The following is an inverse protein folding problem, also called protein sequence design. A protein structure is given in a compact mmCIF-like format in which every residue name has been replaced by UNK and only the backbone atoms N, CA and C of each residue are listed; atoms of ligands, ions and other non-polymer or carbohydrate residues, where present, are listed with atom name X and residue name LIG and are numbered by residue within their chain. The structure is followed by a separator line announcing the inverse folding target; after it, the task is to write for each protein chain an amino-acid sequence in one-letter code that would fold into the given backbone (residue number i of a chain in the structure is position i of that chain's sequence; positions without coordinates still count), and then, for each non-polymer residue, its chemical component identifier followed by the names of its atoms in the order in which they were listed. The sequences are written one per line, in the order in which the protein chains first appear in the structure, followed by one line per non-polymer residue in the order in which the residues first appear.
data_IF_123465125783
#
_entry.id   IF_123465125783
#
_cell.length_a   1.000
_cell.length_b   1.000
_cell.length_c   1.000
_cell.angle_alpha   90.00
_cell.angle_beta   90.00
_cell.angle_gamma   90.00
#
_symmetry.space_group_name_H-M   'P 1'
#
loop_
_entity.id
_entity.type
_entity.pdbx_description
1 polymer ?
#
# COMPACT_ATOMS: atom_id res chain seq x y z
N UNK A 1 54.88 23.88 -19.92
CA UNK A 1 55.61 23.67 -21.24
C UNK A 1 56.66 23.35 -21.38
N UNK A 2 57.25 23.20 -22.85
CA UNK A 2 58.90 22.20 -23.05
C UNK A 2 58.95 20.68 -22.29
N UNK A 3 57.75 19.81 -23.36
CA UNK A 3 58.77 19.41 -24.87
C UNK A 3 60.22 18.63 -24.26
N UNK A 4 60.44 17.12 -24.73
CA UNK A 4 60.08 16.75 -25.56
C UNK A 4 61.30 15.11 -25.45
N UNK A 5 60.56 14.08 -25.71
CA UNK A 5 60.64 13.02 -26.33
C UNK A 5 62.32 11.74 -26.32
N UNK A 6 62.23 10.80 -26.41
CA UNK A 6 61.84 9.49 -27.33
C UNK A 6 62.14 8.38 -26.84
N UNK A 7 61.50 6.89 -27.47
CA UNK A 7 61.43 5.56 -27.47
C UNK A 7 62.59 4.77 -27.39
N UNK A 8 62.25 3.61 -27.06
CA UNK A 8 61.90 1.99 -28.04
C UNK A 8 61.98 1.05 -27.39
N UNK A 9 60.83 0.38 -28.19
CA UNK A 9 61.02 -1.25 -27.81
C UNK A 9 61.77 -1.87 -29.21
N UNK A 10 62.15 -2.98 -29.10
CA UNK A 10 61.17 -4.33 -30.02
C UNK A 10 60.84 -5.64 -28.98
N UNK A 11 59.90 -6.29 -28.97
CA UNK A 11 59.59 -7.45 -30.00
C UNK A 11 60.37 -8.98 -29.37
N UNK A 12 59.82 -10.23 -29.27
CA UNK A 12 59.00 -11.28 -29.93
C UNK A 12 59.93 -12.22 -30.07
N UNK A 13 59.27 -13.35 -29.69
CA UNK A 13 60.02 -14.77 -29.73
C UNK A 13 59.95 -15.62 -28.85
N UNK A 14 59.02 -17.10 -29.69
CA UNK A 14 58.33 -18.24 -29.10
C UNK A 14 58.85 -19.51 -28.70
N UNK A 15 58.48 -20.18 -28.04
CA UNK A 15 58.12 -21.88 -28.28
C UNK A 15 59.46 -22.77 -28.34
N UNK A 16 59.64 -23.65 -27.68
CA UNK A 16 60.09 -24.90 -27.87
C UNK A 16 59.36 -25.78 -27.16
N UNK A 17 58.93 -27.26 -27.34
CA UNK A 17 58.38 -27.94 -26.54
C UNK A 17 58.91 -29.30 -25.35
N UNK A 18 57.95 -29.85 -24.78
CA UNK A 18 58.50 -31.22 -23.84
C UNK A 18 58.72 -32.57 -24.21
N UNK A 19 59.63 -33.67 -23.44
CA UNK A 19 58.25 -34.54 -23.00
C UNK A 19 58.59 -35.43 -21.61
N UNK A 20 57.92 -35.69 -21.12
CA UNK A 20 57.91 -37.18 -20.40
C UNK A 20 58.71 -36.91 -18.65
N UNK A 21 58.61 -38.25 -18.02
CA UNK A 21 57.34 -38.80 -17.65
C UNK A 21 57.80 -39.80 -16.41
N UNK A 22 57.48 -39.44 -15.07
CA UNK A 22 57.48 -40.87 -14.01
C UNK A 22 57.05 -40.55 -12.76
N UNK A 23 56.31 -41.70 -12.17
CA UNK A 23 55.03 -41.58 -11.10
C UNK A 23 56.04 -41.46 -10.32
N UNK A 24 55.27 -40.83 -8.89
CA UNK A 24 54.58 -41.70 -7.79
C UNK A 24 53.64 -40.94 -6.63
N UNK A 25 52.83 -41.42 -6.67
CA UNK A 25 52.02 -41.06 -5.57
C UNK A 25 52.50 -41.12 -4.22
N UNK A 26 52.19 -39.86 -3.11
CA UNK A 26 51.98 -39.88 -2.27
C UNK A 26 50.72 -38.35 -1.46
N UNK A 27 49.56 -39.45 -1.55
CA UNK A 27 48.64 -38.36 -0.74
C UNK A 27 48.64 -37.47 0.08
N UNK A 28 48.21 -35.89 -0.62
CA UNK A 28 47.65 -35.14 0.40
C UNK A 28 46.20 -34.81 0.35
N UNK A 29 45.50 -34.35 1.43
CA UNK A 29 44.01 -34.45 1.97
C UNK A 29 44.22 -33.08 0.86
N UNK A 30 42.82 -32.56 0.30
CA UNK A 30 42.32 -31.23 0.47
C UNK A 30 41.73 -30.86 1.38
N UNK A 31 42.27 -29.29 2.16
CA UNK A 31 41.51 -28.56 2.55
C UNK A 31 40.44 -27.76 1.95
N UNK A 32 39.33 -27.97 2.49
CA UNK A 32 38.17 -27.46 2.25
C UNK A 32 37.98 -26.14 2.02
N UNK A 33 37.59 -25.30 1.19
CA UNK A 33 37.39 -24.15 0.69
C UNK A 33 36.39 -23.26 1.59
N UNK A 34 36.53 -21.95 2.01
CA UNK A 34 36.16 -21.67 2.83
C UNK A 34 35.04 -20.83 1.85
N UNK A 35 33.48 -21.22 2.06
CA UNK A 35 32.51 -20.99 1.55
C UNK A 35 32.03 -19.65 1.86
N UNK A 36 32.32 -19.19 0.56
CA UNK A 36 31.58 -17.43 0.42
C UNK A 36 29.94 -17.70 0.54
N UNK A 37 29.95 -16.56 1.24
CA UNK A 37 27.63 -16.39 1.84
C UNK A 37 27.42 -16.25 0.09
N UNK A 38 26.87 -17.17 -0.58
CA UNK A 38 25.90 -17.26 -1.99
C UNK A 38 24.79 -16.18 -1.75
N UNK A 39 24.90 -15.02 -2.09
CA UNK A 39 23.75 -13.67 -2.47
C UNK A 39 22.51 -15.24 -2.97
N UNK A 40 21.40 -14.80 -2.28
CA UNK A 40 20.18 -15.33 -2.51
C UNK A 40 19.48 -14.19 -3.59
N UNK A 41 19.06 -14.85 -4.63
CA UNK A 41 18.32 -14.95 -6.08
C UNK A 41 17.69 -13.65 -5.77
N UNK A 42 16.93 -13.60 -4.67
CA UNK A 42 15.74 -12.42 -4.17
C UNK A 42 16.40 -11.07 -4.08
N UNK A 43 18.09 -11.09 -3.05
CA UNK A 43 18.88 -10.03 -2.97
C UNK A 43 19.55 -9.26 -4.27
N UNK A 44 19.57 -10.50 -5.09
CA UNK A 44 20.57 -9.70 -6.51
C UNK A 44 19.31 -8.91 -7.52
N UNK A 45 18.13 -9.65 -7.35
CA UNK A 45 17.04 -8.85 -7.59
C UNK A 45 16.00 -7.16 -7.09
N UNK A 46 16.30 -7.27 -5.92
CA UNK A 46 16.37 -5.90 -5.36
C UNK A 46 17.39 -5.34 -5.18
N UNK A 47 18.75 -5.75 -5.70
CA UNK A 47 19.86 -4.81 -5.97
C UNK A 47 19.38 -4.20 -7.62
N UNK A 48 19.00 -5.05 -8.36
CA UNK A 48 19.39 -4.61 -10.05
C UNK A 48 17.38 -3.59 -10.26
N UNK A 49 17.00 -3.42 -9.55
CA UNK A 49 15.52 -3.03 -9.13
C UNK A 49 14.95 -1.28 -9.09
N UNK A 50 16.51 -0.91 -9.01
CA UNK A 50 16.70 1.23 -8.63
C UNK A 50 17.06 1.49 -10.28
N UNK A 51 16.13 1.69 -10.94
CA UNK A 51 16.62 2.43 -12.07
C UNK A 51 17.61 3.41 -11.94
N UNK A 52 18.21 3.38 -13.06
CA UNK A 52 19.66 4.12 -13.03
C UNK A 52 19.20 5.80 -12.78
N UNK A 53 19.47 6.19 -11.46
CA UNK A 53 19.19 7.42 -11.35
C UNK A 53 20.52 8.66 -12.26
N UNK A 54 19.52 9.79 -12.78
CA UNK A 54 21.22 10.49 -13.58
C UNK A 54 22.12 11.01 -12.88
N UNK A 55 23.28 10.46 -13.03
CA UNK A 55 24.04 11.09 -12.35
C UNK A 55 24.77 12.46 -13.09
N UNK A 56 24.99 13.34 -12.32
CA UNK A 56 25.57 14.54 -13.23
C UNK A 56 24.74 15.71 -13.07
N UNK A 57 24.35 16.46 -12.17
CA UNK A 57 24.13 17.79 -11.88
C UNK A 57 24.77 18.35 -10.55
N UNK A 58 24.98 19.62 -10.70
CA UNK A 58 25.46 20.28 -9.31
C UNK A 58 24.19 20.76 -8.89
N UNK A 59 22.92 20.11 -8.25
CA UNK A 59 21.78 20.54 -7.82
C UNK A 59 21.60 21.33 -6.46
N UNK A 60 21.51 22.39 -6.58
CA UNK A 60 21.39 23.37 -5.10
C UNK A 60 20.60 22.49 -4.35
N UNK A 61 20.99 22.59 -3.28
CA UNK A 61 20.20 22.49 -2.10
C UNK A 61 19.80 23.10 -1.56
N UNK A 62 18.13 22.76 -1.49
CA UNK A 62 16.67 24.10 -0.39
C UNK A 62 16.47 23.20 0.35
N UNK A 63 16.15 24.35 1.37
CA UNK A 63 15.28 23.59 2.62
C UNK A 63 13.84 23.23 2.22
N UNK A 64 13.30 22.00 1.95
CA UNK A 64 11.93 21.33 2.07
C UNK A 64 10.90 22.53 2.98
N UNK A 65 11.44 22.15 3.83
CA UNK A 65 10.93 23.02 5.33
C UNK A 65 9.91 24.25 4.57
N UNK A 66 10.47 24.90 3.93
CA UNK A 66 10.11 26.19 3.34
C UNK A 66 9.56 26.33 2.12
N UNK A 67 9.11 25.44 1.45
CA UNK A 67 8.52 25.35 0.36
C UNK A 67 7.37 25.63 0.41
N UNK A 68 6.67 26.61 -0.01
CA UNK A 68 5.30 26.76 -0.57
C UNK A 68 4.44 26.13 -0.73
N UNK A 69 3.05 25.57 -0.42
CA UNK A 69 1.98 25.07 -0.66
C UNK A 69 2.11 24.90 -1.73
N UNK A 70 1.95 26.09 -2.63
CA UNK A 70 1.95 26.15 -4.09
C UNK A 70 2.35 25.90 -5.07
N UNK A 71 4.07 25.31 -4.85
CA UNK A 71 4.92 24.69 -5.74
C UNK A 71 4.39 23.15 -5.53
N UNK A 72 3.61 22.44 -4.86
CA UNK A 72 3.32 21.16 -5.04
C UNK A 72 1.56 21.23 -5.83
N UNK A 73 0.91 22.13 -5.67
CA UNK A 73 -0.66 22.26 -6.17
C UNK A 73 -0.50 23.22 -7.87
N UNK A 74 0.69 23.36 -8.21
CA UNK A 74 0.73 24.29 -9.20
C UNK A 74 -0.05 23.68 -10.54
N UNK A 75 0.61 22.23 -10.32
CA UNK A 75 0.22 21.64 -12.16
C UNK A 75 -1.14 20.73 -11.68
N UNK A 76 -1.93 20.65 -10.75
CA UNK A 76 -3.31 20.51 -10.18
C UNK A 76 -4.20 20.75 -10.65
N UNK A 77 -5.06 20.11 -11.83
CA UNK A 77 -6.41 19.65 -11.97
C UNK A 77 -7.17 19.84 -10.99
N UNK A 78 -7.69 20.39 -10.16
CA UNK A 78 -8.67 20.36 -8.73
C UNK A 78 -10.25 20.35 -9.88
N UNK A 79 -10.54 18.76 -10.07
CA UNK A 79 -12.11 18.44 -9.73
C UNK A 79 -12.67 18.42 -8.74
N UNK A 80 -14.30 18.94 -8.38
CA UNK A 80 -15.38 18.98 -7.57
C UNK A 80 -15.96 17.78 -8.05
N UNK A 81 -16.86 17.56 -7.17
CA UNK A 81 -18.98 16.77 -7.64
C UNK A 81 -19.36 18.12 -6.84
N UNK A 82 -20.23 18.21 -7.62
CA UNK A 82 -21.57 19.03 -6.66
C UNK A 82 -22.36 18.02 -5.78
N UNK A 83 -22.59 18.69 -4.78
CA UNK A 83 -23.69 17.81 -3.60
C UNK A 83 -24.61 17.07 -3.90
N UNK A 84 -25.48 17.20 -5.01
CA UNK A 84 -26.92 16.49 -5.20
C UNK A 84 -26.05 15.69 -6.55
N UNK A 85 -25.18 15.52 -7.27
CA UNK A 85 -25.24 14.37 -7.79
C UNK A 85 -24.85 13.27 -6.86
N UNK A 86 -25.32 12.01 -8.38
CA UNK A 86 -25.65 10.15 -7.13
C UNK A 86 -24.16 10.10 -7.33
N UNK A 87 -23.99 9.72 -6.39
CA UNK A 87 -22.69 8.53 -5.68
C UNK A 87 -22.10 7.67 -6.90
N UNK A 88 -22.89 7.20 -8.24
CA UNK A 88 -22.29 6.81 -8.86
C UNK A 88 -21.53 7.12 -10.11
N UNK A 89 -22.20 8.70 -10.53
CA UNK A 89 -21.45 9.46 -11.37
C UNK A 89 -20.25 9.84 -10.03
N UNK A 90 -20.48 10.17 -9.07
CA UNK A 90 -19.27 10.37 -8.55
C UNK A 90 -17.93 9.84 -8.21
N UNK A 91 -18.46 8.09 -8.03
CA UNK A 91 -17.66 6.67 -7.79
C UNK A 91 -16.97 6.93 -9.67
N UNK A 92 -17.99 6.97 -10.77
CA UNK A 92 -17.39 7.23 -12.01
C UNK A 92 -16.28 8.11 -12.39
N UNK A 93 -16.49 9.21 -11.68
CA UNK A 93 -15.19 10.02 -11.59
C UNK A 93 -14.15 9.81 -11.21
N UNK A 94 -14.19 9.09 -10.20
CA UNK A 94 -12.81 8.74 -9.23
C UNK A 94 -12.19 7.73 -10.17
N UNK A 95 -13.40 7.05 -11.11
CA UNK A 95 -12.51 5.66 -11.75
C UNK A 95 -11.73 6.38 -12.99
N UNK A 96 -12.67 7.58 -13.94
CA UNK A 96 -12.32 7.71 -14.81
C UNK A 96 -10.81 9.02 -14.89
N UNK A 97 -10.90 9.55 -13.97
CA UNK A 97 -9.32 10.25 -13.05
C UNK A 97 -8.83 10.16 -12.75
N UNK A 98 -8.32 8.58 -12.05
CA UNK A 98 -7.88 8.05 -10.73
C UNK A 98 -7.36 8.37 -9.73
N UNK A 99 -8.87 9.11 -9.38
CA UNK A 99 -8.09 10.14 -8.04
C UNK A 99 -9.21 8.97 -7.11
N UNK A 100 -8.36 9.16 -5.81
CA UNK A 100 -8.56 8.24 -4.76
C UNK A 100 -9.78 9.38 -3.97
N UNK A 101 -9.59 10.64 -4.29
CA UNK A 101 -11.18 11.46 -3.22
C UNK A 101 -11.38 12.72 -4.10
N UNK A 102 -12.69 12.88 -4.24
CA UNK A 102 -13.01 14.23 -4.53
C UNK A 102 -13.46 15.05 -3.42
N UNK A 103 -13.32 16.38 -3.60
CA UNK A 103 -14.19 17.43 -3.08
C UNK A 103 -15.47 17.61 -3.49
N UNK A 104 -16.37 18.05 -2.70
CA UNK A 104 -17.48 18.36 -2.93
C UNK A 104 -17.86 19.65 -2.77
N UNK A 105 -18.40 20.03 -3.80
CA UNK A 105 -19.03 21.89 -3.57
C UNK A 105 -19.88 21.97 -3.34
N UNK A 106 -20.80 22.90 -2.53
CA UNK A 106 -22.32 22.76 -2.21
C UNK A 106 -22.17 24.00 -3.03
N UNK A 107 -23.75 24.68 -3.41
CA UNK A 107 -24.78 25.61 -3.96
C UNK A 107 -24.19 26.44 -4.01
N UNK A 108 -23.70 27.16 -2.55
CA UNK A 108 -22.75 28.44 -2.17
C UNK A 108 -21.17 28.67 -2.92
N UNK A 109 -21.42 27.52 -3.96
CA UNK A 109 -19.90 27.28 -4.25
C UNK A 109 -18.57 26.75 -2.97
N UNK A 110 -18.62 26.35 -2.09
CA UNK A 110 -17.88 26.32 -0.78
C UNK A 110 -17.57 24.41 -1.07
N UNK A 111 -16.66 24.32 -0.37
CA UNK A 111 -15.78 23.26 -0.40
C UNK A 111 -16.62 22.41 0.97
N UNK A 112 -17.31 21.17 1.08
CA UNK A 112 -17.97 21.22 2.14
C UNK A 112 -17.37 19.46 2.86
N UNK A 113 -16.74 18.87 2.10
CA UNK A 113 -15.96 17.85 2.76
C UNK A 113 -15.28 17.18 0.85
N UNK A 114 -15.58 15.93 1.29
CA UNK A 114 -14.83 15.34 0.39
C UNK A 114 -15.75 13.61 -0.02
N UNK A 115 -15.62 12.92 -1.02
CA UNK A 115 -16.21 12.24 -1.51
C UNK A 115 -14.98 10.89 -1.24
N UNK A 116 -15.11 9.64 -1.00
CA UNK A 116 -13.98 8.69 -1.39
C UNK A 116 -14.05 7.77 -1.35
N UNK A 117 -12.99 6.58 -1.69
CA UNK A 117 -13.12 4.51 -1.35
C UNK A 117 -13.57 4.40 0.06
N UNK A 118 -13.13 5.13 0.53
CA UNK A 118 -13.80 4.35 2.50
C UNK A 118 -15.37 4.77 2.45
N UNK A 119 -16.14 6.06 2.03
CA UNK A 119 -17.24 6.73 1.79
C UNK A 119 -18.38 5.09 1.02
N UNK A 120 -17.35 4.78 0.14
CA UNK A 120 -18.04 3.76 -0.76
C UNK A 120 -18.03 2.49 -0.35
N UNK A 121 -17.25 2.25 0.71
CA UNK A 121 -17.05 0.93 1.23
C UNK A 121 -17.94 0.83 2.37
N UNK A 122 -18.30 1.90 3.03
CA UNK A 122 -19.22 2.12 3.93
C UNK A 122 -21.20 2.19 3.66
N UNK A 123 -20.75 2.86 2.87
CA UNK A 123 -22.35 3.07 1.86
C UNK A 123 -22.54 1.34 1.31
N UNK A 124 -21.65 0.92 0.51
CA UNK A 124 -22.03 -0.64 0.32
C UNK A 124 -21.99 -1.53 1.17
N UNK A 125 -21.43 -1.32 2.34
CA UNK A 125 -21.83 -2.09 3.79
C UNK A 125 -23.39 -1.56 4.16
N UNK A 126 -23.64 -0.68 4.34
CA UNK A 126 -24.80 -0.15 4.77
C UNK A 126 -25.81 -1.33 3.81
N UNK A 127 -25.81 -0.44 2.26
CA UNK A 127 -26.85 -1.23 1.49
C UNK A 127 -27.45 -2.76 1.56
N UNK A 128 -26.08 -3.34 2.46
CA UNK A 128 -26.05 -5.24 2.41
C UNK A 128 -26.58 -5.44 3.70
N UNK A 129 -26.77 -4.21 4.52
CA UNK A 129 -27.50 -4.64 6.18
C UNK A 129 -26.29 -4.77 6.92
N UNK A 130 -25.45 -4.99 6.39
CA UNK A 130 -24.49 -5.53 7.53
C UNK A 130 -23.44 -4.72 8.41
N UNK A 131 -23.86 -2.87 7.84
CA UNK A 131 -23.42 -1.72 8.58
C UNK A 131 -24.82 -1.14 9.04
N UNK A 132 -24.52 -1.21 9.88
CA UNK A 132 -26.18 -0.08 10.34
C UNK A 132 -26.10 1.27 10.97
N UNK A 133 -24.75 2.10 10.67
CA UNK A 133 -24.24 3.14 11.08
C UNK A 133 -23.09 2.93 12.89
N UNK A 134 -23.06 4.31 12.76
CA UNK A 134 -22.52 4.00 14.94
C UNK A 134 -23.82 4.21 15.22
N UNK A 135 -24.06 3.19 16.18
CA UNK A 135 -25.03 3.01 17.15
C UNK A 135 -25.28 4.25 17.61
N UNK A 136 -23.93 5.33 18.04
CA UNK A 136 -24.15 6.30 18.95
C UNK A 136 -24.45 7.89 18.40
N UNK A 137 -24.69 7.93 16.62
CA UNK A 137 -25.14 8.79 15.81
C UNK A 137 -26.91 9.13 16.35
N UNK A 138 -26.73 10.22 16.47
CA UNK A 138 -28.71 10.44 16.48
C UNK A 138 -28.97 10.56 15.51
N UNK A 139 -28.48 10.58 13.99
CA UNK A 139 -28.46 10.62 12.72
C UNK A 139 -29.00 9.02 12.10
N UNK A 140 -28.57 7.96 13.05
CA UNK A 140 -28.98 6.65 12.85
C UNK A 140 -29.94 6.06 11.68
N UNK A 141 -31.60 6.76 12.04
CA UNK A 141 -32.14 6.37 11.09
C UNK A 141 -32.28 7.28 9.75
N UNK A 142 -31.32 8.70 9.89
CA UNK A 142 -31.04 9.13 8.07
C UNK A 142 -29.86 7.40 7.40
N UNK A 143 -29.44 6.71 8.11
CA UNK A 143 -28.59 6.16 7.41
C UNK A 143 -29.40 4.48 6.84
N UNK A 144 -30.62 4.08 7.60
CA UNK A 144 -31.48 3.24 7.63
C UNK A 144 -32.34 3.34 6.13
N UNK A 145 -32.81 4.78 6.44
CA UNK A 145 -33.65 5.71 5.43
C UNK A 145 -33.03 5.79 3.67
N UNK A 146 -31.36 5.89 3.77
CA UNK A 146 -30.50 5.78 2.90
C UNK A 146 -30.23 4.41 2.54
N UNK A 147 -30.31 3.57 2.86
CA UNK A 147 -30.12 2.15 2.49
C UNK A 147 -31.58 1.55 1.99
N UNK A 148 -32.58 1.72 2.71
CA UNK A 148 -34.01 1.67 1.86
C UNK A 148 -34.08 1.74 0.94
N UNK A 149 -33.66 3.80 0.02
CA UNK A 149 -34.04 4.18 -0.83
C UNK A 149 -33.02 3.56 -1.96
N UNK A 150 -31.69 3.40 -1.57
CA UNK A 150 -30.99 2.89 -2.28
C UNK A 150 -31.37 1.40 -3.16
N UNK A 151 -31.75 0.19 -2.26
CA UNK A 151 -32.82 -0.70 -2.46
C UNK A 151 -33.92 -0.61 -2.95
N UNK A 152 -34.54 0.28 -3.38
CA UNK A 152 -35.68 0.62 -3.95
C UNK A 152 -35.22 1.10 -5.44
N UNK A 153 -33.49 1.73 -5.33
CA UNK A 153 -33.51 2.14 -6.84
C UNK A 153 -33.51 3.58 -6.88
N UNK A 154 -33.96 4.41 -5.87
CA UNK A 154 -33.60 5.76 -5.91
C UNK A 154 -32.64 6.45 -5.91
N UNK A 155 -32.27 8.06 -6.47
CA UNK A 155 -31.00 8.36 -6.70
C UNK A 155 -30.47 8.62 -4.94
N UNK A 156 -29.13 8.48 -4.97
CA UNK A 156 -28.66 9.00 -3.75
C UNK A 156 -28.19 10.04 -3.87
N UNK A 157 -27.73 11.26 -3.25
CA UNK A 157 -27.11 12.33 -3.61
C UNK A 157 -25.36 12.16 -2.60
N UNK A 158 -24.77 12.56 -3.18
CA UNK A 158 -23.49 12.21 -2.37
C UNK A 158 -23.15 13.51 -1.33
N UNK A 159 -23.92 14.41 -1.48
CA UNK A 159 -23.65 15.02 0.63
C UNK A 159 -24.44 14.15 1.32
N UNK A 160 -25.61 13.07 1.49
CA UNK A 160 -25.88 12.21 2.41
C UNK A 160 -24.98 11.31 2.83
N UNK A 161 -23.64 10.63 1.66
CA UNK A 161 -22.90 9.96 1.87
C UNK A 161 -21.18 10.19 2.19
N UNK A 162 -21.21 11.82 2.56
CA UNK A 162 -19.96 12.02 3.14
C UNK A 162 -19.71 11.99 4.59
N UNK A 163 -20.06 11.91 5.31
CA UNK A 163 -19.77 11.41 6.54
C UNK A 163 -20.27 9.56 7.01
N UNK A 164 -20.41 8.68 5.98
CA UNK A 164 -20.57 7.57 6.12
C UNK A 164 -19.46 7.09 7.03
N UNK A 165 -17.93 7.28 6.31
CA UNK A 165 -16.56 6.60 6.52
C UNK A 165 -16.48 7.29 7.78
N UNK A 166 -15.02 6.53 8.84
CA UNK A 166 -14.41 7.29 9.38
C UNK A 166 -13.41 7.86 8.61
N UNK A 167 -13.76 9.31 8.88
CA UNK A 167 -12.80 10.39 7.74
C UNK A 167 -11.69 11.06 8.80
N UNK A 168 -11.04 11.73 8.03
CA UNK A 168 -9.89 12.32 8.32
C UNK A 168 -10.72 13.65 8.81
N UNK A 169 -9.93 14.74 9.61
CA UNK A 169 -10.67 15.93 9.64
C UNK A 169 -9.95 16.55 8.18
N UNK A 170 -11.02 17.22 7.75
CA UNK A 170 -10.66 18.58 6.91
C UNK A 170 -9.97 19.41 7.02
N UNK A 171 -8.88 19.56 6.49
CA UNK A 171 -8.14 20.40 6.93
C UNK A 171 -7.53 21.13 6.05
N UNK A 172 -7.47 22.84 6.15
CA UNK A 172 -6.40 23.53 5.03
C UNK A 172 -5.92 23.93 5.61
N UNK A 173 -4.97 24.34 4.78
CA UNK A 173 -3.21 24.95 4.94
C UNK A 173 -3.26 26.48 3.32
N UNK A 174 -2.50 27.55 4.20
CA UNK A 174 -2.62 28.73 3.16
C UNK A 174 -1.67 28.12 2.24
N UNK A 175 -1.70 28.26 0.84
CA UNK A 175 -0.58 28.32 -0.41
C UNK A 175 0.28 28.96 -0.35
N UNK A 176 0.68 30.22 0.75
CA UNK A 176 2.21 30.34 0.99
C UNK A 176 2.70 29.25 2.69
N UNK A 177 1.86 29.16 3.10
CA UNK A 177 2.56 27.78 4.39
C UNK A 177 3.73 26.89 3.42
N UNK A 178 4.45 26.93 4.49
CA UNK A 178 5.44 25.84 4.45
C UNK A 178 5.30 24.39 4.65
N UNK A 179 5.87 23.37 3.57
CA UNK A 179 5.64 22.02 3.47
C UNK A 179 6.06 21.10 4.89
N UNK A 180 6.71 22.15 5.83
CA UNK A 180 6.92 21.84 7.23
C UNK A 180 5.20 21.18 8.07
N UNK A 181 4.74 22.36 8.09
CA UNK A 181 3.20 22.17 8.40
C UNK A 181 2.27 20.79 7.77
N UNK A 182 2.82 20.95 6.33
CA UNK A 182 1.67 20.10 6.11
C UNK A 182 2.34 18.48 6.11
N UNK A 183 3.55 18.81 6.33
CA UNK A 183 4.48 16.97 6.93
C UNK A 183 3.96 16.88 7.80
N UNK A 184 3.75 17.60 9.04
CA UNK A 184 3.12 17.36 10.27
C UNK A 184 1.83 17.03 10.43
N UNK A 185 1.27 17.59 9.69
CA UNK A 185 -0.47 17.42 9.28
C UNK A 185 -0.71 15.66 8.83
N UNK A 186 0.12 15.21 7.69
CA UNK A 186 0.35 14.12 6.85
C UNK A 186 0.57 12.70 7.73
N UNK A 187 2.17 13.17 8.64
CA UNK A 187 2.76 12.12 9.63
C UNK A 187 1.94 12.01 10.86
N UNK A 188 0.81 12.76 10.70
CA UNK A 188 -0.16 12.48 12.17
C UNK A 188 -1.61 11.86 11.87
N UNK A 189 -1.15 11.46 10.72
CA UNK A 189 -2.16 10.06 10.00
C UNK A 189 -3.13 10.97 9.61
N UNK A 190 -3.13 12.16 8.98
CA UNK A 190 -3.99 12.69 8.26
C UNK A 190 -3.96 12.16 6.88
N UNK A 191 -4.60 11.78 5.67
CA UNK A 191 -4.41 11.30 4.83
C UNK A 191 -4.10 12.42 3.83
N UNK A 192 -4.88 13.84 3.55
CA UNK A 192 -4.79 14.81 2.89
C UNK A 192 -5.44 16.58 2.97
N UNK A 193 -4.03 16.93 2.92
CA UNK A 193 -4.42 18.49 3.37
C UNK A 193 -5.42 19.29 1.96
N UNK A 194 -6.29 20.01 2.36
CA UNK A 194 -6.50 21.08 1.56
C UNK A 194 -5.90 22.46 1.37
N UNK A 195 -5.52 23.03 -0.09
CA UNK A 195 -4.46 24.27 -0.09
C UNK A 195 -5.56 25.58 -0.43
N UNK A 196 -6.02 26.07 0.55
CA UNK A 196 -6.44 27.96 -0.14
C UNK A 196 -5.76 29.01 -0.37
N UNK A 197 -6.41 29.39 -1.37
CA UNK A 197 -5.33 30.83 -1.94
C UNK A 197 -5.85 32.02 -0.46
N UNK A 198 -4.26 32.59 -0.79
CA UNK A 198 -4.00 33.31 0.17
C UNK A 198 -5.39 34.44 0.48
N UNK A 199 -5.73 34.62 2.21
CA UNK A 199 -6.60 35.56 2.21
C UNK A 199 -7.89 34.89 1.90
N UNK A 200 -8.80 33.69 1.23
CA UNK A 200 -9.59 33.01 0.61
C UNK A 200 -9.83 31.82 1.41
N UNK A 201 -10.56 31.90 1.47
CA UNK A 201 -11.48 30.37 1.48
C UNK A 201 -11.60 29.30 0.41
N UNK A 202 -11.29 29.72 -0.96
CA UNK A 202 -11.00 29.50 -2.19
C UNK A 202 -10.01 28.41 -2.14
N UNK A 203 -10.69 26.96 -2.05
CA UNK A 203 -9.29 25.78 -2.26
C UNK A 203 -8.64 25.84 -4.44
N UNK A 204 -7.80 26.11 -4.12
CA UNK A 204 -6.82 25.91 -5.12
C UNK A 204 -6.20 24.23 -5.74
N UNK A 205 -5.85 23.43 -4.41
CA UNK A 205 -5.33 22.11 -4.51
C UNK A 205 -5.49 21.39 -3.24
N UNK A 206 -5.09 20.17 -3.46
CA UNK A 206 -5.10 18.99 -2.28
C UNK A 206 -3.71 18.34 -2.63
N UNK A 207 -2.96 18.19 -1.11
CA UNK A 207 -1.76 17.67 -0.75
C UNK A 207 -2.24 16.56 -0.25
N UNK A 208 -1.92 14.99 -0.89
CA UNK A 208 -1.99 13.86 -0.48
C UNK A 208 -0.48 13.07 0.23
N UNK A 209 -0.84 12.61 0.73
CA UNK A 209 0.64 11.86 1.34
C UNK A 209 1.29 11.27 0.61
N UNK A 210 0.99 10.73 -0.86
CA UNK A 210 1.72 10.14 -1.89
C UNK A 210 1.99 11.22 -2.69
N UNK A 211 1.33 12.42 -3.03
CA UNK A 211 1.76 13.31 -3.69
C UNK A 211 3.06 14.13 -3.03
N UNK A 212 3.00 14.62 -1.78
CA UNK A 212 4.29 15.37 -0.97
C UNK A 212 5.51 13.84 -0.87
N UNK A 213 5.08 12.53 -0.93
CA UNK A 213 6.10 11.95 -0.88
C UNK A 213 7.03 11.49 -2.19
N UNK A 214 6.22 11.75 -3.04
CA UNK A 214 6.92 11.65 -5.08
C UNK A 214 7.66 13.37 -5.06
N UNK A 215 6.75 14.29 -4.42
CA UNK A 215 7.55 15.29 -4.42
C UNK A 215 9.12 15.46 -3.77
N UNK A 216 9.28 14.66 -2.63
CA UNK A 216 10.50 14.62 -2.03
C UNK A 216 11.54 13.47 -2.39
N UNK A 217 10.72 12.70 -3.79
CA UNK A 217 11.70 11.28 -4.46
C UNK A 217 12.10 12.00 -5.54
N UNK A 218 11.27 12.76 -6.61
CA UNK A 218 11.65 13.48 -7.18
C UNK A 218 12.88 14.60 -7.31
N UNK A 219 12.61 15.09 -5.74
CA UNK A 219 14.02 16.14 -5.55
C UNK A 219 14.63 15.91 -4.66
N UNK A 220 14.89 14.22 -4.10
CA UNK A 220 15.85 13.93 -3.17
C UNK A 220 17.03 14.88 -2.89
N UNK A 221 17.73 14.83 -4.04
CA UNK A 221 19.21 15.36 -4.50
C UNK A 221 19.27 16.65 -4.45
N UNK A 222 17.88 17.63 -4.22
CA UNK A 222 18.05 19.15 -3.42
C UNK A 222 17.63 18.71 -2.24
N UNK A 223 17.58 17.65 -1.26
CA UNK A 223 17.28 17.86 -0.05
C UNK A 223 18.21 16.95 0.81
N UNK A 224 19.51 17.38 1.29
CA UNK A 224 20.42 16.73 2.05
C UNK A 224 19.90 15.80 3.22
N UNK A 225 19.24 15.95 3.94
CA UNK A 225 18.43 14.87 4.93
C UNK A 225 17.78 14.02 4.35
N UNK A 226 16.80 14.38 3.33
CA UNK A 226 16.21 12.74 2.56
C UNK A 226 17.10 12.05 2.02
N UNK A 227 17.99 12.75 1.08
CA UNK A 227 19.29 11.95 0.25
C UNK A 227 20.07 10.96 1.38
N UNK A 228 20.51 11.19 2.05
CA UNK A 228 21.21 10.67 3.40
C UNK A 228 20.32 9.55 4.14
N UNK A 229 18.74 9.84 4.29
CA UNK A 229 17.78 8.51 4.80
C UNK A 229 17.77 7.64 3.69
N UNK A 230 17.73 7.64 2.44
CA UNK A 230 17.22 6.90 1.42
C UNK A 230 17.67 5.43 1.38
N UNK A 231 19.18 5.77 1.30
CA UNK A 231 20.40 4.68 1.39
C UNK A 231 19.94 3.49 2.77
N UNK A 232 19.35 3.51 3.46
CA UNK A 232 19.48 3.38 4.78
C UNK A 232 18.46 2.33 5.01
N UNK A 233 18.65 1.13 5.72
CA UNK A 233 17.78 -0.06 5.86
C UNK A 233 16.53 0.15 6.84
N UNK A 234 15.57 -0.73 6.49
CA UNK A 234 14.53 -0.10 7.43
C UNK A 234 14.74 -0.86 8.83
N UNK A 235 15.76 -1.86 9.07
CA UNK A 235 16.26 -2.20 9.92
C UNK A 235 16.92 -1.32 10.82
N UNK A 236 18.09 -0.80 10.10
CA UNK A 236 18.84 0.49 10.61
C UNK A 236 17.95 2.00 11.20
N UNK A 237 17.18 2.03 10.45
CA UNK A 237 16.04 3.28 10.69
C UNK A 237 14.97 2.59 11.63
N UNK A 238 15.13 1.37 12.85
CA UNK A 238 13.85 0.74 13.57
C UNK A 238 12.33 0.94 12.81
N UNK A 239 12.00 0.73 11.71
CA UNK A 239 11.19 1.68 10.89
C UNK A 239 10.20 0.25 10.53
N UNK A 240 8.97 0.75 10.97
CA UNK A 240 8.12 -0.21 10.52
C UNK A 240 6.74 -0.21 11.57
N UNK A 241 6.17 -0.59 12.04
CA UNK A 241 4.94 -1.13 13.24
C UNK A 241 4.32 -2.97 12.72
N UNK A 242 4.87 -3.90 14.48
CA UNK A 242 4.73 -4.77 14.39
C UNK A 242 3.21 -4.90 14.26
N UNK A 243 2.48 -4.20 14.84
CA UNK A 243 0.92 -4.29 14.36
C UNK A 243 -0.02 -4.11 13.04
N UNK A 244 0.03 -5.06 12.68
CA UNK A 244 -0.77 -5.30 11.52
C UNK A 244 -1.82 -6.34 10.99
N UNK A 245 -3.01 -5.87 10.79
CA UNK A 245 -3.99 -6.50 10.51
C UNK A 245 -4.29 -6.88 9.09
N UNK A 246 -4.60 -8.27 9.16
CA UNK A 246 -4.66 -9.14 8.13
C UNK A 246 -6.11 -10.07 8.02
N UNK A 247 -5.79 -9.85 6.46
CA UNK A 247 -7.06 -11.06 6.45
C UNK A 247 -6.65 -12.52 5.46
N UNK A 248 -7.17 -13.57 5.98
CA UNK A 248 -6.95 -14.62 5.29
C UNK A 248 -7.23 -14.94 3.99
N UNK A 249 -7.18 -15.41 2.97
CA UNK A 249 -7.24 -15.35 1.24
C UNK A 249 -8.34 -16.36 0.87
N UNK A 250 -8.65 -17.24 1.81
CA UNK A 250 -10.24 -17.64 1.87
C UNK A 250 -11.45 -17.13 2.60
N UNK A 251 -10.91 -16.25 3.31
CA UNK A 251 -12.22 -15.44 3.33
C UNK A 251 -13.23 -14.84 2.84
N UNK A 252 -14.27 -14.13 3.37
CA UNK A 252 -14.86 -13.34 2.42
C UNK A 252 -14.47 -11.93 1.94
N UNK A 253 -14.29 -11.65 0.84
CA UNK A 253 -14.32 -10.55 0.44
C UNK A 253 -15.09 -9.36 1.48
N UNK A 254 -16.09 -9.46 1.82
CA UNK A 254 -17.16 -8.59 2.51
C UNK A 254 -16.65 -8.83 4.35
N UNK A 255 -16.04 -10.24 4.40
CA UNK A 255 -15.12 -9.75 6.20
C UNK A 255 -14.03 -8.32 5.83
N UNK A 256 -13.33 -8.62 5.02
CA UNK A 256 -12.32 -7.66 4.18
C UNK A 256 -12.74 -6.39 4.75
N UNK A 257 -13.60 -6.10 3.90
CA UNK A 257 -14.41 -4.83 4.07
C UNK A 257 -14.97 -4.27 5.01
N UNK A 258 -15.66 -5.05 6.04
CA UNK A 258 -16.12 -5.05 7.30
C UNK A 258 -14.80 -4.86 8.16
N UNK A 259 -13.67 -5.08 8.32
CA UNK A 259 -12.60 -5.04 9.24
C UNK A 259 -12.15 -3.70 8.36
N UNK A 260 -11.80 -3.65 7.58
CA UNK A 260 -11.25 -2.28 6.90
C UNK A 260 -11.70 -0.45 7.34
N UNK A 261 -13.24 -1.23 7.42
CA UNK A 261 -13.97 -0.34 7.59
C UNK A 261 -14.49 -0.08 9.49
N UNK A 262 -14.58 -0.83 9.87
CA UNK A 262 -14.15 -1.06 11.63
C UNK A 262 -12.81 -0.57 11.90
N UNK A 263 -11.66 -0.87 11.07
CA UNK A 263 -10.48 -0.43 11.99
C UNK A 263 -10.04 0.79 11.54
N UNK A 264 -11.01 1.38 10.48
CA UNK A 264 -10.12 2.70 9.89
C UNK A 264 -9.03 2.81 9.20
N UNK A 265 -9.24 1.70 8.49
CA UNK A 265 -7.79 1.37 7.83
C UNK A 265 -8.14 1.43 6.62
N UNK A 266 -7.02 2.15 5.79
CA UNK A 266 -6.82 2.45 4.06
C UNK A 266 -6.68 0.69 3.29
N UNK A 267 -6.31 -0.21 3.67
CA UNK A 267 -6.20 -1.60 3.04
C UNK A 267 -5.33 -2.79 4.23
N UNK A 268 -5.67 -4.20 4.14
CA UNK A 268 -5.17 -5.08 4.94
C UNK A 268 -4.07 -6.19 3.86
N UNK A 269 -3.55 -6.93 4.53
CA UNK A 269 -2.66 -7.77 4.00
C UNK A 269 -3.32 -8.99 3.82
N UNK A 270 -3.67 -9.48 2.70
CA UNK A 270 -4.11 -10.87 2.44
C UNK A 270 -2.70 -11.91 2.69
N UNK A 271 -3.24 -12.99 3.48
CA UNK A 271 -2.09 -14.28 4.25
C UNK A 271 -2.76 -15.34 3.54
N UNK A 272 -1.89 -16.10 3.65
CA UNK A 272 -2.20 -17.71 3.81
C UNK A 272 -2.79 -18.39 4.74
N UNK A 273 -2.57 -19.85 5.03
CA UNK A 273 -2.28 -20.22 6.19
C UNK A 273 -1.50 -20.36 6.79
N UNK A 274 -0.17 -20.15 6.24
CA UNK A 274 1.36 -19.86 7.15
C UNK A 274 1.50 -18.82 6.88
N UNK A 275 1.08 -17.98 7.08
CA UNK A 275 1.15 -16.12 7.42
C UNK A 275 2.36 -15.77 6.12
N UNK A 276 2.10 -16.46 5.28
CA UNK A 276 2.68 -15.50 4.25
C UNK A 276 2.26 -14.29 3.21
N UNK A 277 2.38 -13.40 3.35
CA UNK A 277 1.79 -12.26 2.67
C UNK A 277 1.13 -12.52 0.93
N UNK A 278 -0.02 -12.95 0.58
CA UNK A 278 -0.06 -13.55 -1.02
C UNK A 278 -0.79 -12.30 -1.42
N UNK A 279 -1.09 -11.10 -1.08
CA UNK A 279 -1.93 -9.85 -1.75
C UNK A 279 -1.92 -8.74 -0.97
N UNK A 280 -2.68 -8.13 -1.34
CA UNK A 280 -3.60 -6.59 -0.67
C UNK A 280 -4.73 -6.55 -1.30
N UNK A 281 -5.58 -6.05 -0.07
CA UNK A 281 -7.34 -5.44 -0.34
C UNK A 281 -7.06 -3.84 -0.13
N UNK A 282 -7.74 -2.99 -0.78
CA UNK A 282 -7.43 -2.13 -0.21
C UNK A 282 -8.88 -1.02 -0.77
N UNK A 283 -9.21 0.39 -0.21
CA UNK A 283 -10.86 0.86 -0.86
C UNK A 283 -10.37 0.94 -2.22
N UNK A 284 -9.84 1.29 -2.65
CA UNK A 284 -9.14 1.50 -3.77
C UNK A 284 -10.07 0.17 -4.59
N UNK A 285 -9.70 -0.75 -4.38
CA UNK A 285 -10.76 -2.07 -4.73
C UNK A 285 -11.79 -2.22 -4.62
N UNK A 286 -12.30 -1.37 -4.12
CA UNK A 286 -14.03 -1.59 -4.09
C UNK A 286 -14.80 -0.68 -5.11
N UNK A 287 -13.92 -0.32 -6.31
CA UNK A 287 -14.55 -0.37 -7.70
C UNK A 287 -15.00 -1.11 -8.38
N UNK A 288 -14.09 -2.54 -8.29
CA UNK A 288 -14.65 -3.52 -9.12
C UNK A 288 -15.86 -4.06 -8.34
N UNK A 289 -16.65 -3.68 -6.90
CA UNK A 289 -17.61 -4.19 -6.53
C UNK A 289 -18.90 -3.28 -6.99
N UNK A 290 -18.82 -2.00 -7.42
CA UNK A 290 -19.62 -1.25 -7.61
C UNK A 290 -20.66 -1.18 -8.74
N UNK A 291 -19.97 -2.02 -9.72
CA UNK A 291 -21.07 -2.99 -10.36
C UNK A 291 -21.91 -3.43 -10.21
N UNK A 292 -23.51 -3.46 -10.39
CA UNK A 292 -24.49 -4.68 -10.04
C UNK A 292 -24.26 -6.46 -10.76
N UNK A 293 -23.43 -6.50 -11.77
CA UNK A 293 -23.23 -7.67 -11.97
C UNK A 293 -21.63 -8.27 -11.11
N UNK A 294 -20.92 -7.32 -10.47
CA UNK A 294 -20.19 -8.00 -9.70
C UNK A 294 -20.27 -8.07 -8.41
N UNK A 295 -21.47 -7.25 -7.50
CA UNK A 295 -22.04 -7.65 -6.66
C UNK A 295 -21.93 -9.18 -5.85
N UNK A 296 -21.65 -10.45 -6.43
CA UNK A 296 -21.65 -11.88 -6.04
C UNK A 296 -19.98 -11.86 -5.40
N UNK A 297 -18.62 -11.10 -5.85
CA UNK A 297 -17.56 -10.94 -5.61
C UNK A 297 -17.58 -10.53 -3.98
N UNK A 298 -18.62 -10.06 -3.83
CA UNK A 298 -18.42 -9.99 -2.27
C UNK A 298 -18.27 -10.55 -1.46
N UNK A 299 -18.80 -11.74 -1.85
CA UNK A 299 -19.46 -13.05 -0.95
C UNK A 299 -18.00 -14.25 -1.86
N UNK A 300 -17.43 -13.75 -2.32
CA UNK A 300 -16.41 -14.82 -2.70
C UNK A 300 -14.97 -14.87 -1.82
N UNK A 301 -13.99 -15.13 -1.96
CA UNK A 301 -12.98 -15.25 -1.27
C UNK A 301 -12.08 -14.38 -1.83
N UNK A 302 -11.23 -13.70 -0.42
CA UNK A 302 -9.94 -12.41 -1.38
C UNK A 302 -9.41 -13.45 -2.16
N UNK A 303 -8.24 -14.19 -2.33
CA UNK A 303 -7.81 -14.73 -3.18
C UNK A 303 -8.82 -14.54 -4.37
N UNK A 304 -10.29 -15.22 -4.93
CA UNK A 304 -10.52 -15.14 -5.82
C UNK A 304 -11.14 -13.56 -6.28
N UNK A 305 -11.27 -12.37 -5.79
CA UNK A 305 -11.39 -11.08 -5.73
C UNK A 305 -10.08 -10.65 -6.51
N UNK A 306 -8.77 -11.03 -5.56
CA UNK A 306 -7.44 -10.74 -6.17
C UNK A 306 -7.07 -11.03 -7.41
N UNK A 307 -7.58 -12.63 -7.47
CA UNK A 307 -6.89 -13.07 -9.09
C UNK A 307 -8.47 -11.59 -10.39
N UNK A 308 -9.31 -11.57 -10.12
CA UNK A 308 -10.38 -10.79 -10.54
C UNK A 308 -9.59 -9.22 -11.00
N UNK A 309 -9.03 -8.77 -10.05
CA UNK A 309 -8.16 -7.51 -10.17
C UNK A 309 -6.97 -6.96 -10.88
N UNK A 310 -5.89 -8.32 -10.84
CA UNK A 310 -5.38 -8.74 -11.72
C UNK A 310 -5.43 -9.10 -12.75
N UNK A 311 -6.63 -9.59 -13.23
CA UNK A 311 -6.63 -10.02 -14.47
C UNK A 311 -7.30 -8.73 -15.22
N UNK A 312 -7.96 -7.72 -14.63
CA UNK A 312 -8.75 -6.70 -15.17
C UNK A 312 -7.72 -5.73 -15.47
N UNK A 313 -6.77 -5.51 -14.02
CA UNK A 313 -5.21 -4.81 -14.68
C UNK A 313 -4.05 -5.01 -15.72
N UNK A 314 -4.26 -6.12 -15.85
CA UNK A 314 -3.34 -7.11 -17.20
C UNK A 314 -4.61 -6.49 -18.42
N UNK A 315 -5.62 -6.52 -18.81
CA UNK A 315 -5.96 -6.24 -19.87
C UNK A 315 -6.17 -4.46 -19.67
N UNK A 316 -5.96 -3.46 -18.68
CA UNK A 316 -6.45 -2.80 -19.02
C UNK A 316 -5.05 -1.81 -19.34
N UNK A 317 -3.81 -2.48 -18.84
CA UNK A 317 -2.50 -1.83 -19.02
C UNK A 317 -1.33 -2.54 -19.35
N UNK A 318 -2.11 -3.78 -20.19
CA UNK A 318 -1.10 -4.54 -21.32
C UNK A 318 -0.22 -5.21 -20.51
N UNK A 319 0.03 -4.78 -19.09
CA UNK A 319 1.40 -5.64 -18.45
C UNK A 319 0.70 -6.44 -17.53
N UNK A 320 1.98 -7.96 -17.67
CA UNK A 320 1.27 -8.84 -17.49
C UNK A 320 2.14 -9.06 -15.79
N UNK A 321 2.28 -7.83 -15.27
CA UNK A 321 3.09 -7.67 -13.95
C UNK A 321 2.65 -7.50 -12.91
N UNK A 322 2.67 -8.86 -11.77
CA UNK A 322 1.91 -8.77 -10.40
C UNK A 322 2.95 -7.78 -9.31
N UNK A 323 1.58 -6.71 -9.15
CA UNK A 323 1.95 -5.82 -7.95
C UNK A 323 2.95 -6.19 -6.90
N UNK A 324 3.93 -6.02 -6.67
CA UNK A 324 4.56 -6.42 -5.39
C UNK A 324 4.54 -5.59 -3.97
N UNK A 325 3.94 -5.99 -2.73
CA UNK A 325 3.44 -4.95 -1.77
C UNK A 325 4.06 -5.16 -0.92
N UNK A 326 5.24 -5.95 -0.83
CA UNK A 326 6.46 -6.41 0.63
C UNK A 326 7.72 -5.82 0.40
N UNK A 327 7.92 -5.28 1.45
CA UNK A 327 9.68 -5.57 1.68
C UNK A 327 10.12 -6.53 2.95
N UNK A 328 10.96 -6.21 2.90
CA UNK A 328 11.82 -7.27 4.03
C UNK A 328 12.73 -6.06 4.87
N UNK A 329 13.30 -6.36 6.65
CA UNK A 329 13.92 -5.53 6.79
C UNK A 329 15.05 -4.83 6.24
N UNK A 330 16.24 -5.70 5.58
CA UNK A 330 16.89 -4.98 4.95
C UNK A 330 16.51 -4.38 3.69
N UNK A 331 15.86 -4.14 2.70
CA UNK A 331 14.85 -3.57 2.00
C UNK A 331 15.79 -1.77 2.59
N UNK A 332 16.21 -1.39 1.40
CA UNK A 332 16.55 0.29 1.79
C UNK A 332 14.95 0.85 1.66
N UNK A 333 15.17 2.41 2.52
CA UNK A 333 14.13 3.31 2.50
C UNK A 333 13.46 3.65 1.07
N UNK A 334 15.22 3.70 0.06
CA UNK A 334 14.78 4.16 -1.54
C UNK A 334 14.37 3.30 -2.45
N UNK A 335 14.43 1.77 -1.83
CA UNK A 335 13.59 0.61 -2.56
C UNK A 335 12.19 0.61 -2.08
N UNK A 336 11.74 0.39 -0.53
CA UNK A 336 10.34 1.10 0.02
C UNK A 336 9.57 2.09 -0.40
N UNK A 337 9.92 3.19 -0.68
CA UNK A 337 9.69 3.99 -1.47
C UNK A 337 9.31 4.19 -2.97
N UNK A 338 10.21 3.61 -3.96
CA UNK A 338 10.23 3.22 -4.88
C UNK A 338 8.89 2.04 -5.13
N UNK A 339 9.07 1.43 -4.92
CA UNK A 339 7.43 0.40 -4.72
C UNK A 339 6.35 1.18 -4.16
N UNK A 340 6.08 2.18 -3.12
CA UNK A 340 5.30 2.80 -3.03
C UNK A 340 4.74 3.51 -4.06
N UNK A 341 5.45 3.93 -4.73
CA UNK A 341 5.19 5.15 -5.68
C UNK A 341 4.80 4.48 -6.97
N UNK A 342 5.60 3.09 -7.52
CA UNK A 342 5.18 2.11 -8.32
C UNK A 342 4.49 1.63 -8.27
N UNK A 343 3.58 1.11 -7.51
CA UNK A 343 2.33 0.40 -7.27
C UNK A 343 0.93 1.20 -6.54
N UNK A 344 1.48 2.59 -6.41
CA UNK A 344 0.70 3.73 -5.63
C UNK A 344 -0.29 2.97 -4.61
N UNK A 345 0.79 2.17 -3.64
CA UNK A 345 -0.19 1.74 -2.41
C UNK A 345 0.12 3.08 -1.55
N UNK A 346 -0.82 2.46 -0.05
CA UNK A 346 -0.30 3.69 0.70
C UNK A 346 0.79 2.71 1.49
N UNK A 347 0.62 1.42 2.04
CA UNK A 347 1.47 0.39 2.94
C UNK A 347 2.18 -0.43 1.72
N UNK A 348 3.59 -0.97 2.60
CA UNK A 348 4.24 -2.22 2.33
C UNK A 348 3.73 -2.73 3.43
N UNK A 349 4.12 -3.96 3.04
CA UNK A 349 3.96 -5.27 4.13
C UNK A 349 5.77 -5.88 4.59
N UNK A 350 6.03 -5.59 5.53
CA UNK A 350 7.00 -6.24 6.21
C UNK A 350 6.95 -7.82 6.27
N UNK A 351 7.83 -8.41 5.33
CA UNK A 351 8.35 -9.92 5.31
C UNK A 351 9.43 -10.34 6.19
N UNK A 352 9.34 -11.48 6.89
CA UNK A 352 10.64 -12.09 6.88
C UNK A 352 10.97 -13.03 5.94
N UNK A 353 12.15 -13.24 5.27
CA UNK A 353 12.67 -13.88 3.91
C UNK A 353 12.88 -15.24 4.78
N UNK A 354 11.89 -16.38 3.62
CA UNK A 354 12.06 -17.52 4.05
C UNK A 354 13.56 -18.11 4.29
N UNK A 355 13.75 -18.41 5.83
CA UNK A 355 14.64 -18.99 5.70
C UNK A 355 15.16 -20.32 5.33
N UNK A 356 16.34 -20.25 4.34
CA UNK A 356 16.89 -21.01 3.29
C UNK A 356 17.50 -22.16 4.54
N UNK A 357 16.64 -22.87 5.35
CA UNK A 357 16.95 -23.60 6.06
C UNK A 357 16.62 -25.08 6.19
N UNK A 358 15.34 -25.52 5.19
CA UNK A 358 14.97 -26.90 5.40
C UNK A 358 14.31 -26.91 3.99
N UNK A 359 15.15 -26.89 2.51
CA UNK A 359 14.95 -27.26 1.32
C UNK A 359 15.94 -28.73 1.42
N UNK A 360 16.07 -29.73 2.15
CA UNK A 360 17.42 -30.77 1.76
C UNK A 360 16.14 -30.91 0.85
N UNK A 361 16.67 -31.05 -0.82
CA UNK A 361 15.87 -31.49 -1.92
C UNK A 361 15.78 -33.24 -1.35
N UNK A 362 14.24 -33.62 -0.99
CA UNK A 362 13.84 -35.15 -1.68
C UNK A 362 14.43 -35.49 -2.66
N UNK A 363 15.65 -36.68 -2.41
CA UNK A 363 15.88 -37.16 -3.58
C UNK A 363 14.83 -38.14 -3.87
N UNK A 364 14.64 -38.49 -5.39
CA UNK A 364 13.04 -39.12 -5.47
C UNK A 364 13.78 -40.29 -5.80
N UNK A 365 13.31 -41.35 -4.47
CA UNK A 365 14.04 -42.74 -4.18
C UNK A 365 12.65 -43.29 -5.77
N UNK A 366 13.64 -43.92 -6.39
CA UNK A 366 13.23 -44.35 -7.76
C UNK A 366 12.66 -45.87 -7.15
N UNK A 367 11.14 -46.32 -7.22
CA UNK A 367 10.73 -47.51 -7.22
C UNK A 367 11.53 -48.25 -8.14
N UNK A 368 11.34 -49.39 -8.29
CA UNK A 368 11.92 -50.49 -9.38
C UNK A 368 10.70 -50.54 -10.40
N UNK A 369 11.00 -50.38 -11.54
CA UNK A 369 9.77 -50.37 -12.47
C UNK A 369 9.96 -52.46 -12.88
N UNK A 370 8.53 -52.52 -12.26
CA UNK A 370 7.98 -54.44 -12.66
C UNK A 370 7.16 -53.57 -13.64
N UNK A 371 7.43 -54.44 -15.34
CA UNK A 371 6.62 -54.40 -16.23
C UNK A 371 5.61 -55.46 -16.24
N UNK A 372 4.71 -54.49 -16.70
CA UNK A 372 3.33 -55.39 -17.52
C UNK A 372 2.27 -54.54 -18.28
N UNK A 373 1.98 -55.81 -19.08
CA UNK A 373 1.76 -54.97 -20.77
C UNK A 373 0.15 -54.83 -20.97
N UNK A 374 0.09 -54.22 -22.22
CA UNK A 374 -1.37 -52.64 -21.84
C UNK A 374 -2.23 -53.59 -22.43
N UNK A 375 -3.60 -53.53 -22.36
CA UNK A 375 -5.05 -53.89 -22.74
C UNK A 375 -5.38 -52.38 -23.72
N UNK A 376 -6.33 -53.16 -24.61
CA UNK A 376 -6.88 -52.29 -25.55
C UNK A 376 -7.76 -51.06 -25.88
N UNK A 377 -7.42 -50.35 -26.97
CA UNK A 377 -8.56 -49.18 -27.77
C UNK A 377 -9.95 -49.83 -27.51
N UNK A 378 -10.78 -49.11 -26.71
CA UNK A 378 -12.56 -49.41 -27.17
C UNK A 378 -13.24 -47.66 -26.51
N UNK A 379 -13.86 -47.61 -27.47
CA UNK A 379 -14.97 -46.45 -28.13
C UNK A 379 -15.00 -45.65 -26.61
N UNK A 380 -15.90 -44.59 -28.00
CA UNK A 380 -16.61 -43.13 -26.90
C UNK A 380 -18.01 -42.98 -26.47
N UNK A 381 -18.46 -42.31 -25.97
CA UNK A 381 -19.68 -41.16 -25.80
C UNK A 381 -20.75 -41.91 -24.78
N UNK A 382 -21.77 -40.93 -24.09
CA UNK A 382 -21.26 -39.36 -24.69
C UNK A 382 -21.74 -38.96 -22.83
N UNK A 383 -21.73 -37.10 -22.44
CA UNK A 383 -22.77 -36.10 -21.91
C UNK A 383 -23.17 -36.91 -20.69
N UNK A 384 -23.30 -36.28 -18.95
CA UNK A 384 -23.69 -35.94 -17.76
C UNK A 384 -23.21 -34.32 -18.21
N UNK A 385 -23.87 -33.67 -17.53
CA UNK A 385 -23.91 -32.57 -17.77
C UNK A 385 -24.04 -31.98 -15.85
N UNK A 386 -23.22 -31.63 -15.72
CA UNK A 386 -22.76 -31.20 -14.18
C UNK A 386 -22.26 -29.80 -14.01
N UNK A 387 -22.57 -28.63 -13.48
CA UNK A 387 -22.31 -27.56 -13.25
C UNK A 387 -20.60 -26.99 -12.74
N UNK A 388 -20.42 -25.84 -12.97
CA UNK A 388 -18.98 -25.97 -12.43
C UNK A 388 -19.41 -25.54 -11.08
N UNK A 389 -19.15 -26.97 -10.21
CA UNK A 389 -18.51 -25.85 -8.10
C UNK A 389 -17.21 -25.67 -8.36
N UNK A 390 -17.42 -24.27 -7.96
CA UNK A 390 -16.11 -23.63 -7.52
C UNK A 390 -15.04 -24.14 -7.16
N UNK A 391 -14.13 -24.29 -8.57
CA UNK A 391 -12.41 -24.76 -8.47
C UNK A 391 -12.06 -23.59 -7.47
N UNK A 392 -11.51 -24.39 -6.43
CA UNK A 392 -10.90 -23.98 -4.88
C UNK A 392 -9.42 -23.48 -5.54
N UNK A 393 -9.12 -22.30 -5.97
CA UNK A 393 -8.07 -21.85 -6.62
C UNK A 393 -7.18 -21.81 -5.34
N UNK A 394 -5.77 -23.07 -5.12
CA UNK A 394 -5.04 -23.34 -4.21
C UNK A 394 -4.03 -21.95 -4.37
N UNK A 395 -3.69 -21.65 -3.30
CA UNK A 395 -2.39 -20.25 -3.38
C UNK A 395 -1.18 -21.01 -4.27
N UNK A 396 -0.81 -22.17 -4.05
CA UNK A 396 0.33 -22.57 -5.16
C UNK A 396 -0.17 -22.33 -6.75
N UNK A 397 -1.40 -21.59 -7.26
CA UNK A 397 -2.00 -21.15 -8.50
C UNK A 397 -1.40 -20.04 -8.91
N UNK A 398 -1.38 -18.96 -7.81
CA UNK A 398 -1.23 -17.29 -7.60
C UNK A 398 0.11 -17.28 -8.09
N UNK A 399 0.70 -16.63 -9.57
CA UNK A 399 2.20 -16.43 -9.63
C UNK A 399 2.45 -15.61 -8.74
N UNK A 400 3.83 -15.86 -8.11
CA UNK A 400 3.84 -15.31 -6.53
C UNK A 400 3.87 -15.17 -5.51
N UNK A 401 2.72 -16.48 -5.04
CA UNK A 401 2.16 -16.42 -3.74
C UNK A 401 3.43 -17.37 -3.24
N UNK A 402 4.69 -18.25 -3.89
CA UNK A 402 5.83 -18.41 -3.42
C UNK A 402 6.99 -18.09 -3.19
N UNK A 403 7.17 -16.70 -3.67
CA UNK A 403 7.88 -15.49 -3.01
C UNK A 403 7.93 -14.36 -2.25
N UNK A 404 6.54 -14.33 -1.40
CA UNK A 404 5.96 -13.69 -0.63
C UNK A 404 6.88 -14.37 0.82
N UNK A 405 7.14 -13.42 1.72
CA UNK A 405 7.75 -13.93 3.11
C UNK A 405 7.03 -13.79 4.01
N UNK A 406 6.63 -14.31 5.69
CA UNK A 406 5.72 -14.23 6.90
C UNK A 406 5.85 -12.52 6.87
N UNK A 407 4.23 -12.75 7.14
CA UNK A 407 3.72 -11.16 7.85
C UNK A 407 4.78 -10.78 9.08
N UNK A 408 5.30 -9.64 9.12
CA UNK A 408 5.74 -9.52 10.51
C UNK A 408 5.82 -7.62 10.82
N UNK A 409 5.56 -7.10 9.92
CA UNK A 409 5.23 -5.75 10.14
C UNK A 409 4.62 -5.12 8.58
N UNK A 410 4.56 -3.97 9.07
CA UNK A 410 4.30 -2.75 7.71
C UNK A 410 4.09 -1.11 8.17
N UNK A 411 4.77 -0.82 7.00
CA UNK A 411 5.68 0.51 6.45
C UNK A 411 4.44 0.93 6.02
N UNK A 412 3.60 2.28 6.63
CA UNK A 412 2.80 3.31 5.84
C UNK A 412 3.44 4.56 5.05
N UNK A 413 2.48 4.99 4.72
CA UNK A 413 2.51 6.83 4.00
C UNK A 413 3.07 7.43 5.17
N UNK A 414 1.77 7.66 6.38
CA UNK A 414 2.59 8.15 7.34
C UNK A 414 3.49 7.90 8.20
N UNK A 415 4.03 6.92 8.15
CA UNK A 415 5.04 6.71 8.68
C UNK A 415 6.47 7.35 8.09
N UNK A 416 6.56 7.11 6.76
CA UNK A 416 7.58 7.34 5.93
C UNK A 416 7.86 9.17 6.04
N UNK A 417 6.68 9.96 6.17
CA UNK A 417 6.39 11.39 6.47
C UNK A 417 6.42 11.46 7.68
N UNK A 418 6.22 10.76 9.25
CA UNK A 418 6.89 11.06 10.31
C UNK A 418 7.95 10.70 10.12
N UNK A 419 9.15 10.08 9.56
CA UNK A 419 10.24 9.44 9.56
C UNK A 419 11.12 10.74 9.31
N UNK A 420 10.26 11.54 7.73
CA UNK A 420 11.37 12.33 7.45
C UNK A 420 11.42 13.68 8.01
N UNK A 421 9.83 13.65 8.81
CA UNK A 421 9.46 14.91 9.76
C UNK A 421 10.50 14.93 10.96
N UNK A 422 10.34 13.70 11.29
CA UNK A 422 11.50 13.41 12.99
C UNK A 422 12.94 14.17 12.22
N UNK A 423 13.51 13.42 11.58
CA UNK A 423 14.48 13.73 11.03
C UNK A 423 15.14 14.95 10.48
N UNK A 424 13.94 15.64 9.74
CA UNK A 424 14.31 17.56 10.04
C UNK A 424 14.31 18.37 11.48
N UNK A 425 13.84 17.60 12.52
CA UNK A 425 13.79 18.70 13.44
C UNK A 425 12.54 18.84 14.06
N UNK A 426 11.20 17.84 13.15
CA UNK A 426 9.93 18.35 13.49
C UNK A 426 9.67 17.75 14.83
N UNK A 427 8.92 17.73 15.82
CA UNK A 427 8.62 17.65 17.29
C UNK A 427 7.48 16.78 17.84
N UNK A 428 6.26 17.47 16.84
CA UNK A 428 4.76 17.27 17.08
C UNK A 428 4.46 16.03 15.61
N UNK A 429 4.72 14.83 16.27
CA UNK A 429 4.47 13.72 15.17
C UNK A 429 4.19 12.89 16.03
N UNK A 430 2.91 12.40 16.01
CA UNK A 430 2.45 10.80 16.11
C UNK A 430 1.51 10.34 15.24
N UNK A 431 2.20 9.11 14.78
CA UNK A 431 1.33 8.62 13.71
C UNK A 431 -0.05 7.65 13.84
N UNK A 432 0.14 7.74 15.49
CA UNK A 432 -1.37 6.90 15.62
C UNK A 432 -2.54 8.08 15.80
N UNK A 433 -1.94 9.12 15.79
CA UNK A 433 -2.79 10.43 16.29
C UNK A 433 -4.50 10.61 15.80
N UNK A 434 -4.02 10.58 14.25
CA UNK A 434 -5.08 10.71 13.47
C UNK A 434 -6.61 9.67 13.64
N UNK A 435 -5.73 8.64 14.16
CA UNK A 435 -6.08 7.16 13.72
C UNK A 435 -7.22 7.22 14.72
N UNK A 436 -6.17 7.30 15.93
CA UNK A 436 -7.16 7.20 17.38
C UNK A 436 -8.44 8.23 17.21
N UNK A 437 -8.30 9.56 16.42
CA UNK A 437 -8.97 10.64 16.49
C UNK A 437 -10.44 10.30 15.72
N UNK A 438 -9.95 9.09 14.63
CA UNK A 438 -10.82 8.39 13.55
C UNK A 438 -11.80 7.29 14.54
N UNK A 439 -11.30 6.57 15.34
CA UNK A 439 -11.71 5.73 16.26
C UNK A 439 -12.40 6.49 17.33
N UNK A 440 -11.92 7.73 17.88
CA UNK A 440 -12.92 8.60 18.99
C UNK A 440 -14.13 9.12 18.40
N UNK A 441 -14.51 9.66 17.19
CA UNK A 441 -14.77 10.27 16.41
C UNK A 441 -16.69 9.74 16.27
N UNK A 442 -16.03 7.91 16.32
CA UNK A 442 -17.17 7.51 16.40
C UNK A 442 -18.00 7.00 18.19
N UNK A 443 -17.06 8.08 19.44
CA UNK A 443 -17.22 7.58 20.88
C UNK A 443 -16.87 9.01 21.18
N UNK A 444 -17.05 10.34 21.07
CA UNK A 444 -17.17 11.38 21.42
C UNK A 444 -18.11 12.16 22.42
N UNK A 445 -19.41 11.04 22.29
CA UNK A 445 -20.33 11.82 22.71
C UNK A 445 -20.22 11.73 24.42
N UNK A 446 -19.58 10.90 25.19
CA UNK A 446 -18.89 10.62 26.91
C UNK A 446 -18.25 11.50 27.57
N UNK A 447 -17.61 12.30 27.51
CA UNK A 447 -16.85 12.83 27.87
C UNK A 447 -17.61 14.76 28.58
N UNK A 448 -18.12 15.33 27.93
CA UNK A 448 -18.67 16.64 28.22
C UNK A 448 -19.73 16.73 29.20
N UNK A 449 -20.28 15.33 29.80
CA UNK A 449 -21.14 15.46 30.95
C UNK A 449 -20.98 14.87 32.67
N UNK A 450 -19.97 14.67 32.70
CA UNK A 450 -19.64 13.90 33.72
C UNK A 450 -18.76 15.01 35.08
N UNK A 451 -18.23 16.17 34.31
CA UNK A 451 -17.59 17.23 35.36
C UNK A 451 -18.63 18.08 36.13
N UNK A 452 -19.43 18.29 35.72
CA UNK A 452 -20.80 19.29 36.29
C UNK A 452 -21.17 18.51 37.44
N UNK A 453 -20.98 16.93 37.83
CA UNK A 453 -21.86 16.57 38.95
C UNK A 453 -20.94 16.42 40.15
N UNK A 454 -20.17 17.02 40.64
CA UNK A 454 -19.44 17.04 41.43
C UNK A 454 -18.90 18.25 42.54
N UNK A 455 -19.53 19.08 41.96
CA UNK A 455 -19.63 20.15 42.99
C UNK A 455 -20.92 20.59 44.03
N UNK A 456 -21.57 19.94 44.21
CA UNK A 456 -23.19 20.16 45.21
C UNK A 456 -23.33 19.04 45.86
N UNK A 457 -22.11 18.89 46.56
CA UNK A 457 -22.98 17.48 47.34
C UNK A 457 -22.71 17.43 48.97
N UNK A 458 -21.49 18.66 49.07
CA UNK A 458 -21.48 18.97 50.45
C UNK A 458 -21.77 20.39 50.99
N UNK A 459 -23.08 20.75 50.78
CA UNK A 459 -23.64 22.08 51.29
C UNK A 459 -24.73 21.51 52.04
N UNK A 460 -25.20 20.13 52.07
CA UNK A 460 -26.17 19.65 53.07
C UNK A 460 -26.67 19.22 54.08
N UNK A 461 -25.41 19.38 54.69
CA UNK A 461 -24.59 18.72 56.05
C UNK A 461 -24.41 19.64 57.34
N UNK A 462 -24.71 20.70 57.46
CA UNK A 462 -24.95 21.45 58.55
C UNK A 462 -25.55 22.62 58.44
N UNK A 463 -27.35 22.01 59.45
CA UNK A 463 -28.36 22.58 59.60
C UNK A 463 -28.57 21.72 60.40
#
# INVERSE_FOLDING_TARGET
MSASQASSSPELGAQKMTPSSSQTSLRATPRSPSRQPSLSHASITDLLSVAPRQENANVPQRDWRTIPCKELVADQELRFVEENKRIEEACQMLVDYGMSSLPIKSESGAVIGTFDYSDLTAFLLMVLGVWKGDPLDPNGNTFQDIASQSRSGGDIPVKLVKDLGKKDPFITVSETEGLAKVVEILGSGVHRVAVTREGTDSVIGVISQLRILDFFWKNAKSFAHIEQLLPLSLRELNFGSTQVISINGDQRVLEALELMNAQGISSLAVIDNHNNVVGNISNTDVKHLTRSSSLPLIKSSCLHFLSVILTDRGLSDGKDSYPVFHVNPHSTLAHTVAKILATRAHRMWLVEAPSEGNSAPSTPTIPATTAIPPPSLAAASPLSSSFPTTASLSVASIPGGRLSGRLIGVVSLTDILNLIGRSAGLTHLDPGEARRQRRRSSSSSVRASIDLGRSSFDSMRRS
#
